data_IF_263747063364
#
_entry.id   IF_263747063364
#
_cell.length_a   1.000
_cell.length_b   1.000
_cell.length_c   1.000
_cell.angle_alpha   90.00
_cell.angle_beta   90.00
_cell.angle_gamma   90.00
#
_symmetry.space_group_name_H-M   'P 1'
#
loop_
_entity.id
_entity.type
_entity.pdbx_description
1 polymer ?
#
# COMPACT_ATOMS: atom_id res chain seq x y z
N UNK A 1 12.18 -15.93 14.23
CA UNK A 1 12.83 -15.00 13.14
C UNK A 1 14.09 -14.87 13.24
N UNK A 2 15.07 -15.93 12.33
CA UNK A 2 16.81 -15.66 12.20
C UNK A 2 17.83 -14.45 12.27
N UNK A 3 18.33 -14.35 12.17
CA UNK A 3 18.80 -13.40 12.15
C UNK A 3 19.70 -13.25 10.83
N UNK A 4 19.68 -13.71 9.58
CA UNK A 4 19.07 -14.16 8.30
C UNK A 4 18.56 -13.48 7.59
N UNK A 5 17.23 -12.79 8.23
CA UNK A 5 16.27 -12.38 7.63
C UNK A 5 16.64 -11.03 7.25
N UNK A 6 17.37 -10.02 7.94
CA UNK A 6 17.56 -8.57 7.64
C UNK A 6 18.40 -8.53 6.38
N UNK A 7 19.67 -9.34 6.32
CA UNK A 7 20.60 -9.25 4.98
C UNK A 7 19.99 -9.66 3.93
N UNK A 8 18.68 -10.77 4.63
CA UNK A 8 18.30 -11.21 3.15
C UNK A 8 17.07 -9.97 2.50
N UNK A 9 16.37 -9.39 3.44
CA UNK A 9 15.79 -8.00 2.77
C UNK A 9 16.65 -7.24 1.99
N UNK A 10 17.65 -6.69 2.92
CA UNK A 10 18.03 -5.80 2.06
C UNK A 10 19.16 -6.38 0.99
N UNK A 11 19.61 -7.69 1.06
CA UNK A 11 20.32 -7.91 -0.67
C UNK A 11 18.80 -7.89 -1.85
N UNK A 12 17.92 -8.52 -1.42
CA UNK A 12 16.57 -8.80 -2.13
C UNK A 12 16.29 -7.49 -2.74
N UNK A 13 15.91 -6.03 -2.18
CA UNK A 13 15.93 -4.92 -2.10
C UNK A 13 17.25 -4.42 -3.30
N UNK A 14 18.21 -4.41 -3.01
CA UNK A 14 19.37 -4.20 -3.71
C UNK A 14 19.84 -4.65 -5.19
N UNK A 15 19.99 -5.98 -4.89
CA UNK A 15 20.32 -6.65 -6.10
C UNK A 15 18.88 -6.97 -6.83
N UNK A 16 17.91 -7.27 -6.71
CA UNK A 16 16.63 -7.85 -7.41
C UNK A 16 15.98 -6.31 -7.54
N UNK A 17 15.45 -5.84 -6.81
CA UNK A 17 14.38 -4.77 -7.14
C UNK A 17 14.98 -3.46 -7.93
N UNK A 18 15.80 -2.58 -6.83
CA UNK A 18 16.72 -1.75 -7.34
C UNK A 18 17.00 -1.50 -9.00
N UNK A 19 17.78 -2.31 -9.46
CA UNK A 19 18.58 -2.87 -10.74
C UNK A 19 17.32 -2.23 -11.75
N UNK A 20 16.40 -2.59 -11.45
CA UNK A 20 15.17 -2.56 -12.75
C UNK A 20 14.56 -1.10 -12.79
N UNK A 21 14.07 -0.34 -11.28
CA UNK A 21 13.78 0.61 -11.64
C UNK A 21 14.76 2.11 -11.43
N UNK A 22 16.04 1.66 -11.47
CA UNK A 22 16.96 2.34 -11.33
C UNK A 22 16.70 2.76 -13.70
N UNK A 23 16.64 2.01 -14.14
CA UNK A 23 17.05 1.71 -15.74
C UNK A 23 15.23 2.31 -15.93
N UNK A 24 14.79 2.71 -15.46
CA UNK A 24 12.95 3.15 -15.76
C UNK A 24 13.04 4.16 -15.42
N UNK A 25 13.71 5.40 -15.21
CA UNK A 25 14.05 6.77 -14.93
C UNK A 25 13.35 7.46 -16.04
N UNK A 26 13.00 8.21 -15.94
CA UNK A 26 12.57 9.09 -17.03
C UNK A 26 13.96 10.05 -16.76
N UNK A 27 15.04 10.79 -17.27
CA UNK A 27 16.44 11.33 -17.30
C UNK A 27 15.58 13.03 -17.58
N UNK A 28 14.52 12.77 -19.03
CA UNK A 28 14.50 14.13 -19.74
C UNK A 28 13.54 14.70 -19.12
N UNK A 29 12.02 14.24 -18.40
CA UNK A 29 11.26 15.22 -18.12
C UNK A 29 10.72 14.75 -16.60
N UNK A 30 11.51 13.88 -15.99
CA UNK A 30 11.71 13.72 -14.78
C UNK A 30 10.77 12.44 -14.87
N UNK A 31 10.55 11.81 -13.30
CA UNK A 31 9.61 10.76 -12.97
C UNK A 31 10.05 9.40 -13.29
N UNK A 32 9.29 8.33 -13.91
CA UNK A 32 9.49 7.25 -13.50
C UNK A 32 8.77 6.58 -14.54
N UNK A 33 8.66 5.42 -15.15
CA UNK A 33 8.24 4.68 -16.10
C UNK A 33 7.66 3.44 -15.65
N UNK A 34 6.48 2.91 -15.78
CA UNK A 34 5.82 2.10 -14.84
C UNK A 34 4.90 1.39 -16.00
N UNK A 35 4.92 1.41 -16.40
CA UNK A 35 3.79 0.66 -17.43
C UNK A 35 4.76 -0.25 -18.60
N UNK A 36 4.64 -1.49 -18.23
CA UNK A 36 5.53 -2.38 -18.50
C UNK A 36 4.45 -3.56 -18.41
N UNK A 37 4.86 -4.80 -19.00
CA UNK A 37 4.38 -5.70 -19.33
C UNK A 37 4.93 -6.60 -17.89
N UNK A 38 3.62 -7.33 -17.41
CA UNK A 38 3.92 -8.47 -16.30
C UNK A 38 5.54 -9.20 -16.31
N UNK A 39 6.08 -9.30 -17.59
CA UNK A 39 7.35 -9.84 -17.17
C UNK A 39 8.41 -8.83 -16.89
N UNK A 40 8.11 -7.56 -17.38
CA UNK A 40 9.28 -6.62 -16.96
C UNK A 40 10.23 -6.74 -18.76
N UNK A 41 9.90 -7.49 -19.71
CA UNK A 41 10.58 -7.43 -20.64
C UNK A 41 10.43 -6.27 -21.85
N UNK A 42 9.35 -5.52 -21.52
CA UNK A 42 8.93 -4.40 -22.54
C UNK A 42 8.18 -3.28 -21.82
N UNK A 43 8.63 -2.03 -21.97
CA UNK A 43 7.88 -0.77 -22.14
C UNK A 43 6.51 -0.52 -22.84
N UNK A 44 5.29 -0.97 -22.45
CA UNK A 44 4.36 -0.69 -23.14
C UNK A 44 3.78 0.55 -23.23
N UNK A 45 4.31 1.77 -22.56
CA UNK A 45 4.07 3.11 -22.93
C UNK A 45 4.71 3.81 -21.95
N UNK A 46 4.79 5.48 -22.24
CA UNK A 46 5.24 6.18 -21.51
C UNK A 46 4.51 6.82 -20.80
N UNK A 47 3.25 6.42 -20.68
CA UNK A 47 2.57 7.26 -19.81
C UNK A 47 2.79 6.79 -18.62
N UNK A 48 2.48 8.40 -17.83
CA UNK A 48 2.81 8.57 -16.17
C UNK A 48 1.36 8.72 -15.46
N UNK A 49 0.92 7.44 -14.45
CA UNK A 49 0.24 7.37 -13.72
C UNK A 49 0.69 8.21 -12.34
N UNK A 50 -0.37 9.34 -12.25
CA UNK A 50 -0.07 10.17 -11.06
C UNK A 50 0.46 9.61 -9.84
N UNK A 51 -0.26 8.38 -9.31
CA UNK A 51 -0.61 7.36 -8.10
C UNK A 51 1.18 6.93 -8.16
N UNK A 52 1.15 6.09 -9.49
CA UNK A 52 2.73 5.34 -9.88
C UNK A 52 3.81 6.49 -8.88
N UNK A 53 3.32 7.56 -9.26
CA UNK A 53 4.92 9.41 -9.68
C UNK A 53 5.10 8.92 -7.92
N UNK A 54 4.04 9.05 -7.49
CA UNK A 54 3.79 9.83 -6.03
C UNK A 54 4.19 8.45 -5.22
N UNK A 55 3.74 7.25 -5.60
CA UNK A 55 4.65 6.17 -4.31
C UNK A 55 6.14 5.75 -4.71
N UNK A 56 6.64 6.57 -5.96
CA UNK A 56 8.17 6.36 -6.58
C UNK A 56 9.00 7.47 -5.83
N UNK A 57 8.15 8.70 -5.22
CA UNK A 57 8.60 9.88 -4.20
C UNK A 57 9.02 9.09 -3.42
N UNK A 58 7.69 8.47 -2.60
CA UNK A 58 8.26 7.99 -0.97
C UNK A 58 9.14 6.82 -0.86
N UNK A 59 8.86 5.56 -2.18
CA UNK A 59 10.17 5.01 -2.24
C UNK A 59 11.85 5.11 -1.97
N UNK A 60 12.15 6.44 -2.42
CA UNK A 60 12.98 6.99 -3.30
C UNK A 60 13.76 7.74 -1.90
N UNK A 61 12.48 8.51 -1.02
CA UNK A 61 12.70 8.96 0.12
C UNK A 61 13.12 8.38 1.13
N UNK A 62 12.36 7.37 1.27
CA UNK A 62 12.37 6.28 2.04
C UNK A 62 13.59 5.27 2.64
N UNK A 63 14.10 5.29 1.11
CA UNK A 63 15.30 4.57 1.06
C UNK A 63 16.29 5.69 0.93
N UNK A 64 16.46 6.57 0.72
CA UNK A 64 17.44 7.67 1.13
C UNK A 64 17.63 7.51 2.41
N UNK A 65 16.31 7.79 3.14
CA UNK A 65 16.32 7.58 4.56
C UNK A 65 16.88 6.74 5.40
N UNK A 66 17.09 5.66 4.98
CA UNK A 66 17.49 4.35 5.24
C UNK A 66 19.18 4.25 5.20
N UNK A 67 19.45 4.71 3.95
CA UNK A 67 21.04 4.82 4.12
C UNK A 67 21.78 6.03 4.66
N UNK A 68 21.13 6.93 4.84
CA UNK A 68 21.56 8.47 5.82
C UNK A 68 21.60 7.67 7.18
N UNK A 69 20.26 7.07 7.41
CA UNK A 69 20.51 5.92 8.76
C UNK A 69 21.46 4.68 9.29
N UNK A 70 22.19 4.59 8.19
CA UNK A 70 23.28 2.80 7.93
C UNK A 70 22.65 1.69 7.89
N UNK A 71 20.68 1.84 7.85
CA UNK A 71 20.20 0.36 7.73
C UNK A 71 20.06 -0.19 6.62
N UNK A 72 20.71 0.35 5.37
CA UNK A 72 20.74 0.13 4.13
C UNK A 72 21.83 0.37 3.58
N UNK A 73 22.68 -0.01 2.74
CA UNK A 73 23.83 -0.26 2.08
C UNK A 73 23.70 1.18 1.10
N UNK A 74 24.62 1.49 0.32
CA UNK A 74 24.55 2.71 -1.04
C UNK A 74 24.30 4.01 -1.04
N UNK A 75 24.82 4.83 -1.66
CA UNK A 75 25.10 6.16 -1.15
C UNK A 75 23.49 6.61 -1.10
N UNK A 76 23.33 7.74 -0.22
CA UNK A 76 21.36 8.05 -0.31
C UNK A 76 21.09 9.42 -1.33
N UNK A 77 22.43 10.13 -1.62
CA UNK A 77 22.09 11.19 -2.22
C UNK A 77 21.64 11.34 -3.86
N UNK A 78 22.09 10.21 -4.26
CA UNK A 78 21.77 10.37 -5.49
C UNK A 78 19.70 9.70 -5.56
N UNK A 79 19.43 8.81 -4.57
CA UNK A 79 17.98 8.25 -4.44
C UNK A 79 17.17 10.01 -3.93
N UNK A 80 17.63 10.36 -3.03
CA UNK A 80 17.04 11.98 -3.11
C UNK A 80 16.81 12.63 -4.10
N UNK A 81 17.45 12.82 -4.59
CA UNK A 81 17.73 13.85 -6.03
C UNK A 81 16.81 13.64 -6.77
N UNK A 82 16.68 12.29 -6.92
CA UNK A 82 16.00 11.18 -7.78
C UNK A 82 14.40 11.59 -7.62
N UNK A 83 13.97 11.38 -6.09
CA UNK A 83 12.93 11.49 -5.35
C UNK A 83 12.69 12.98 -5.54
N UNK A 84 13.24 14.29 -5.58
CA UNK A 84 13.03 15.69 -5.46
C UNK A 84 12.93 15.69 -6.84
N UNK A 85 13.45 15.18 -7.77
CA UNK A 85 13.33 15.32 -9.39
C UNK A 85 11.61 14.92 -9.86
N UNK A 86 11.36 13.86 -9.37
CA UNK A 86 10.43 13.65 -9.42
C UNK A 86 9.49 13.86 -8.79
N UNK A 87 9.31 14.82 -7.40
CA UNK A 87 8.68 15.56 -6.19
C UNK A 87 8.23 16.91 -6.99
N UNK A 88 8.94 17.23 -8.05
CA UNK A 88 9.08 18.13 -8.80
C UNK A 88 8.33 18.72 -10.10
N UNK A 89 8.35 17.43 -10.53
CA UNK A 89 7.69 16.72 -11.74
C UNK A 89 6.08 17.18 -11.23
N UNK A 90 5.98 16.50 -10.78
CA UNK A 90 4.11 16.19 -9.53
C UNK A 90 4.02 17.62 -9.75
N UNK A 91 4.83 18.45 -8.37
CA UNK A 91 4.33 19.44 -8.08
C UNK A 91 3.68 20.58 -9.30
N UNK A 92 4.61 20.39 -10.65
CA UNK A 92 4.26 21.41 -11.59
C UNK A 92 3.91 20.98 -12.63
N UNK A 93 3.84 19.94 -12.92
CA UNK A 93 2.48 18.98 -14.05
C UNK A 93 1.43 18.64 -13.26
N UNK A 94 1.38 17.57 -12.05
CA UNK A 94 -0.27 16.82 -12.27
C UNK A 94 -0.60 17.48 -11.18
N UNK A 95 -1.07 18.84 -11.18
CA UNK A 95 -2.57 19.40 -10.42
C UNK A 95 -2.82 20.49 -12.00
N UNK A 96 -4.37 20.21 -11.88
CA UNK A 96 -5.71 20.81 -12.73
C UNK A 96 -5.47 22.27 -11.74
N UNK A 97 -6.31 23.47 -12.79
CA UNK A 97 -6.61 24.64 -12.03
C UNK A 97 -8.01 24.35 -11.25
N UNK A 98 -8.07 23.50 -10.90
CA UNK A 98 -9.10 22.72 -9.41
C UNK A 98 -8.37 22.48 -8.50
N UNK A 99 -7.21 22.31 -8.61
CA UNK A 99 -6.27 21.99 -7.71
C UNK A 99 -6.17 20.83 -6.94
N UNK A 100 -6.74 19.90 -8.13
CA UNK A 100 -6.99 18.07 -8.05
C UNK A 100 -5.83 17.49 -9.00
N UNK A 101 -5.01 16.49 -8.16
CA UNK A 101 -3.98 15.91 -9.36
C UNK A 101 -4.88 15.26 -10.44
N UNK A 102 -4.46 15.25 -11.72
CA UNK A 102 -4.01 14.34 -12.92
C UNK A 102 -4.46 13.26 -12.86
N UNK A 103 -4.98 12.19 -12.80
CA UNK A 103 -5.46 10.51 -13.04
C UNK A 103 -4.36 10.15 -13.82
N UNK A 104 -3.35 10.62 -14.93
CA UNK A 104 -3.27 10.28 -15.91
C UNK A 104 -2.23 11.37 -16.77
N UNK A 105 -1.10 11.03 -16.59
CA UNK A 105 0.09 12.35 -17.73
C UNK A 105 0.59 11.88 -18.46
N UNK A 106 1.44 12.51 -19.97
CA UNK A 106 1.87 11.81 -21.00
C UNK A 106 2.73 12.05 -20.36
N UNK A 107 4.13 11.71 -21.23
CA UNK A 107 5.71 11.79 -21.08
C UNK A 107 6.10 13.12 -20.67
N UNK A 108 5.51 13.70 -21.35
CA UNK A 108 6.44 15.36 -20.61
C UNK A 108 5.01 15.89 -19.71
N UNK A 109 3.71 15.32 -18.80
CA UNK A 109 3.28 15.64 -18.06
C UNK A 109 2.18 16.34 -18.50
N UNK A 110 1.67 16.49 -19.49
CA UNK A 110 0.62 16.81 -19.72
C UNK A 110 -0.90 16.20 -19.34
N UNK A 111 -1.92 16.94 -18.77
CA UNK A 111 -3.02 15.80 -18.09
C UNK A 111 -3.78 14.68 -19.20
N UNK A 112 -3.96 13.63 -19.10
CA UNK A 112 -4.43 13.39 -20.24
C UNK A 112 -5.55 11.93 -19.34
N UNK A 113 -6.58 11.89 -20.08
CA UNK A 113 -7.90 11.16 -19.67
C UNK A 113 -7.21 9.43 -19.83
N UNK A 114 -7.77 8.66 -18.90
CA UNK A 114 -7.59 7.33 -18.84
C UNK A 114 -8.32 6.32 -20.39
N UNK A 115 -9.40 7.34 -20.22
CA UNK A 115 -10.80 6.53 -21.52
C UNK A 115 -11.37 7.98 -21.81
N UNK A 116 -11.89 8.16 -23.21
CA UNK A 116 -12.57 9.13 -23.34
C UNK A 116 -13.89 9.46 -22.81
N UNK A 117 -14.00 10.92 -21.99
CA UNK A 117 -14.91 11.24 -21.42
C UNK A 117 -14.63 10.99 -20.14
N UNK A 118 -13.77 10.20 -19.39
CA UNK A 118 -13.03 10.13 -17.92
C UNK A 118 -12.85 11.32 -17.31
N UNK A 119 -12.48 12.36 -18.04
CA UNK A 119 -11.79 13.68 -17.16
C UNK A 119 -10.32 13.42 -16.78
N UNK A 120 -9.87 14.45 -16.24
CA UNK A 120 -8.70 14.38 -15.79
C UNK A 120 -8.23 13.92 -14.56
N UNK A 121 -9.46 13.96 -13.33
CA UNK A 121 -9.56 14.29 -11.97
C UNK A 121 -10.17 12.39 -11.40
N UNK A 122 -9.86 11.46 -12.19
CA UNK A 122 -10.90 10.66 -12.00
C UNK A 122 -10.85 9.79 -11.12
N UNK A 123 -9.86 10.15 -9.78
CA UNK A 123 -9.38 9.25 -9.14
C UNK A 123 -8.29 9.99 -7.58
N UNK A 124 -9.34 10.06 -6.72
CA UNK A 124 -8.50 10.66 -5.34
C UNK A 124 -7.45 9.93 -4.61
N UNK A 125 -7.33 8.76 -4.93
CA UNK A 125 -6.27 8.10 -4.72
C UNK A 125 -4.92 8.84 -5.15
N UNK A 126 -4.84 9.23 -6.45
CA UNK A 126 -3.86 10.15 -7.07
C UNK A 126 -3.50 11.19 -6.38
N UNK A 127 -4.00 12.05 -5.29
CA UNK A 127 -4.16 13.09 -4.36
C UNK A 127 -3.31 12.17 -3.19
N UNK A 128 -4.10 11.40 -2.93
CA UNK A 128 -3.44 10.41 -1.67
C UNK A 128 -1.88 9.90 -1.53
N UNK A 129 -1.51 9.54 -3.07
CA UNK A 129 0.00 9.42 -3.22
C UNK A 129 0.67 10.39 -3.54
N UNK A 130 0.38 11.67 -3.63
CA UNK A 130 1.16 12.78 -3.76
C UNK A 130 1.11 13.45 -2.51
N UNK A 131 0.18 12.96 -1.51
CA UNK A 131 0.66 13.64 -0.46
C UNK A 131 1.65 12.18 0.52
N UNK A 132 1.42 11.32 0.28
CA UNK A 132 2.11 10.19 0.70
C UNK A 132 3.78 10.93 0.25
N UNK A 133 3.90 10.50 -0.92
CA UNK A 133 5.00 11.15 -1.35
C UNK A 133 5.86 12.14 -1.13
N UNK A 134 5.17 13.55 -1.59
CA UNK A 134 5.33 14.87 -0.43
C UNK A 134 6.03 14.73 0.77
N UNK A 135 5.14 13.88 1.24
CA UNK A 135 5.11 14.24 3.22
C UNK A 135 6.48 13.16 3.62
N UNK A 136 6.79 12.13 2.94
CA UNK A 136 8.29 11.53 2.95
C UNK A 136 9.33 11.89 2.49
N UNK A 137 9.08 12.70 1.15
CA UNK A 137 10.06 13.79 0.56
C UNK A 137 10.56 14.83 1.61
N UNK A 138 9.79 15.77 2.17
CA UNK A 138 10.07 16.65 2.87
C UNK A 138 10.66 15.97 3.87
N UNK A 139 10.45 14.78 4.94
CA UNK A 139 10.93 14.21 5.85
C UNK A 139 12.67 13.87 5.36
N UNK A 140 12.61 13.41 4.34
CA UNK A 140 14.14 12.53 3.88
C UNK A 140 14.69 14.08 3.82
N UNK A 141 14.53 15.46 2.93
CA UNK A 141 15.16 16.58 2.65
C UNK A 141 15.31 17.66 3.84
N UNK A 142 14.27 17.77 4.55
CA UNK A 142 14.13 18.92 5.40
C UNK A 142 13.39 19.62 4.43
N UNK A 143 12.65 19.62 3.80
CA UNK A 143 11.68 20.43 2.86
C UNK A 143 10.47 20.83 3.47
N UNK A 144 10.34 22.29 4.09
CA UNK A 144 9.23 22.73 4.67
C UNK A 144 8.02 22.94 3.82
N UNK A 145 8.43 23.78 2.21
CA UNK A 145 7.85 24.29 1.42
C UNK A 145 7.04 22.88 0.72
N UNK A 146 7.52 21.46 0.68
CA UNK A 146 7.06 20.33 0.10
C UNK A 146 5.93 19.78 1.40
N UNK A 147 6.14 20.02 2.54
CA UNK A 147 5.24 19.34 4.24
C UNK A 147 4.09 20.71 3.69
N UNK A 148 4.14 21.72 2.89
CA UNK A 148 3.20 22.72 3.37
C UNK A 148 2.20 22.48 1.84
N UNK A 149 2.94 21.93 0.91
CA UNK A 149 2.12 21.70 -0.48
C UNK A 149 1.32 19.89 0.10
N UNK A 150 1.94 19.18 1.03
CA UNK A 150 1.33 17.81 0.91
C UNK A 150 0.31 18.40 2.12
N UNK A 151 0.23 19.56 2.76
CA UNK A 151 -1.48 19.56 3.97
C UNK A 151 -2.40 20.39 2.83
N UNK A 152 -1.55 21.48 2.11
CA UNK A 152 -2.53 21.41 1.13
C UNK A 152 -3.74 20.74 0.20
N UNK A 153 -3.08 19.47 -0.34
CA UNK A 153 -2.98 18.39 -1.01
C UNK A 153 -4.29 17.66 -0.18
N UNK A 154 -3.88 17.38 1.21
CA UNK A 154 -4.63 16.53 2.18
C UNK A 154 -5.71 17.59 2.49
N UNK A 155 -5.87 18.60 2.77
CA UNK A 155 -7.20 19.56 3.01
C UNK A 155 -8.24 19.53 1.81
N UNK A 156 -7.80 20.25 0.77
CA UNK A 156 -8.43 19.46 -0.74
C UNK A 156 -9.26 17.79 -0.55
N UNK A 157 -8.34 17.18 -0.44
CA UNK A 157 -9.12 15.67 -0.07
C UNK A 157 -10.03 15.53 0.97
N UNK A 158 -9.93 15.78 1.94
CA UNK A 158 -11.04 16.15 3.14
C UNK A 158 -12.29 17.18 2.56
N UNK A 159 -12.13 17.69 2.28
CA UNK A 159 -13.06 18.71 2.00
C UNK A 159 -13.75 18.21 0.61
N UNK A 160 -13.06 17.50 0.10
CA UNK A 160 -14.39 16.34 -1.24
C UNK A 160 -14.61 15.33 -0.21
N UNK A 161 -14.10 15.00 0.33
CA UNK A 161 -14.72 13.63 1.54
C UNK A 161 -16.04 14.14 2.08
N UNK A 162 -15.80 15.73 2.68
CA UNK A 162 -17.09 15.86 3.31
C UNK A 162 -17.96 16.27 2.31
N UNK A 163 -18.10 16.49 0.87
CA UNK A 163 -19.07 16.77 0.29
C UNK A 163 -19.38 15.54 -0.39
N UNK A 164 -18.98 14.49 -0.45
CA UNK A 164 -19.16 12.87 -1.34
C UNK A 164 -18.88 13.29 -2.59
N UNK A 165 -17.62 14.49 -3.19
CA UNK A 165 -17.38 14.99 -4.12
C UNK A 165 -15.99 13.82 -4.49
N UNK A 166 -16.12 12.85 -4.46
CA UNK A 166 -14.56 11.99 -4.71
C UNK A 166 -14.82 10.67 -5.73
N UNK A 167 -13.79 10.83 -6.71
CA UNK A 167 -13.91 9.68 -7.49
C UNK A 167 -12.98 8.66 -7.31
N UNK A 168 -13.30 7.46 -7.40
CA UNK A 168 -11.64 6.35 -7.10
C UNK A 168 -11.69 5.46 -8.39
N UNK A 169 -11.71 5.76 -9.55
CA UNK A 169 -11.13 4.64 -10.30
C UNK A 169 -10.02 4.09 -10.00
N UNK A 170 -9.86 3.21 -10.79
CA UNK A 170 -10.41 1.99 -11.61
C UNK A 170 -11.56 1.24 -10.91
N UNK A 171 -11.99 1.43 -9.51
CA UNK A 171 -13.16 0.75 -8.61
C UNK A 171 -13.70 1.89 -8.24
N UNK A 172 -14.92 2.51 -8.73
CA UNK A 172 -16.27 3.15 -8.39
C UNK A 172 -16.81 2.77 -7.21
N UNK A 173 -16.96 3.33 -6.29
CA UNK A 173 -18.33 3.04 -4.76
C UNK A 173 -19.35 2.65 -5.59
N UNK A 174 -19.76 1.43 -5.87
CA UNK A 174 -21.49 1.29 -6.31
C UNK A 174 -22.14 2.13 -5.07
N UNK A 175 -23.59 2.40 -5.47
CA UNK A 175 -24.80 3.34 -5.16
C UNK A 175 -24.79 2.42 -3.63
N UNK A 176 -24.95 3.67 -2.72
CA UNK A 176 -26.05 2.70 -1.55
C UNK A 176 -24.74 2.04 -0.49
N UNK A 177 -23.19 2.11 -0.99
CA UNK A 177 -22.37 1.11 -0.13
C UNK A 177 -21.39 2.02 0.17
N UNK A 178 -21.00 1.62 1.58
CA UNK A 178 -19.80 2.19 2.13
C UNK A 178 -18.37 1.23 1.75
N UNK A 179 -17.36 1.99 1.02
CA UNK A 179 -16.18 1.25 0.90
C UNK A 179 -15.14 1.08 2.30
N UNK A 180 -14.55 0.25 2.69
CA UNK A 180 -13.57 0.13 3.44
C UNK A 180 -12.28 1.20 3.23
N UNK A 181 -11.96 0.65 1.62
CA UNK A 181 -10.43 1.07 0.75
C UNK A 181 -10.51 2.85 1.01
N UNK A 182 -11.87 3.51 1.52
CA UNK A 182 -11.32 4.83 1.33
C UNK A 182 -11.23 5.64 2.88
N UNK A 183 -11.58 4.33 4.21
CA UNK A 183 -11.03 4.92 5.33
C UNK A 183 -9.43 4.53 5.27
N UNK A 184 -9.24 3.13 4.50
CA UNK A 184 -7.93 2.44 4.92
C UNK A 184 -6.80 3.47 4.25
N UNK A 185 -7.11 4.29 2.90
CA UNK A 185 -6.42 5.36 2.38
C UNK A 185 -6.21 6.15 3.11
N UNK A 186 -7.32 7.25 3.68
CA UNK A 186 -6.97 8.23 4.43
C UNK A 186 -5.96 7.97 5.87
N UNK A 187 -6.88 6.66 6.49
CA UNK A 187 -5.81 6.48 7.87
C UNK A 187 -4.71 6.00 7.70
N UNK A 188 -3.76 5.58 6.42
CA UNK A 188 -2.21 5.60 5.77
C UNK A 188 -1.70 7.22 5.92
N UNK A 189 -2.65 7.99 4.89
CA UNK A 189 -2.10 9.13 4.63
C UNK A 189 -1.58 10.23 5.71
N UNK A 190 -2.87 10.18 7.37
CA UNK A 190 -3.36 10.93 7.54
C UNK A 190 -2.13 10.45 9.25
N UNK A 191 -1.76 9.16 9.19
CA UNK A 191 -0.65 8.45 9.89
C UNK A 191 0.81 9.27 9.34
N UNK A 192 0.85 9.04 8.47
CA UNK A 192 2.38 9.20 7.86
C UNK A 192 2.53 10.61 7.56
N UNK A 193 1.40 11.46 7.68
CA UNK A 193 1.61 13.32 7.68
C UNK A 193 1.85 13.27 9.23
N UNK A 194 1.07 12.58 9.90
CA UNK A 194 0.77 12.95 11.46
C UNK A 194 2.60 12.74 11.75
N UNK A 195 3.11 12.00 11.74
CA UNK A 195 4.36 11.33 12.13
C UNK A 195 5.30 12.65 11.47
N UNK A 196 5.03 12.73 10.27
CA UNK A 196 5.86 14.12 10.00
C UNK A 196 5.90 15.94 10.14
N UNK A 197 4.45 15.87 10.36
CA UNK A 197 4.25 17.27 10.89
C UNK A 197 4.73 17.09 12.86
N UNK A 198 4.52 16.30 13.24
CA UNK A 198 5.55 16.13 14.28
C UNK A 198 6.56 16.29 14.46
N UNK A 199 7.87 15.70 13.53
CA UNK A 199 8.90 15.51 13.27
C UNK A 199 9.34 17.21 12.80
N UNK A 200 8.50 18.16 12.60
CA UNK A 200 8.58 19.32 12.06
C UNK A 200 8.01 19.86 13.28
N UNK A 201 7.64 19.85 13.93
CA UNK A 201 7.03 20.39 15.53
C UNK A 201 5.87 21.51 14.76
N UNK A 202 5.16 21.11 13.53
CA UNK A 202 3.95 21.85 13.25
C UNK A 202 2.85 21.87 13.44
N UNK A 203 1.94 22.98 13.95
CA UNK A 203 0.90 23.01 15.10
C UNK A 203 -0.09 22.08 14.61
N UNK A 204 -0.63 21.54 13.68
CA UNK A 204 -1.32 20.77 12.79
C UNK A 204 -1.15 18.93 13.24
N UNK A 205 -0.04 18.71 13.94
CA UNK A 205 0.42 17.51 14.20
C UNK A 205 -0.67 16.78 14.81
N UNK A 206 -1.17 17.08 15.68
CA UNK A 206 -2.36 16.53 16.67
C UNK A 206 -3.72 16.52 16.08
N UNK A 207 -4.09 17.75 15.05
CA UNK A 207 -5.55 17.48 14.29
C UNK A 207 -5.65 16.00 13.26
N UNK A 208 -4.55 16.33 13.11
CA UNK A 208 -4.37 15.16 11.30
C UNK A 208 -4.25 13.77 12.55
N UNK A 209 -3.31 13.04 13.16
CA UNK A 209 -3.41 12.52 14.26
C UNK A 209 -4.61 11.77 14.72
N UNK A 210 -5.65 12.87 15.20
CA UNK A 210 -7.17 12.21 16.15
C UNK A 210 -7.88 12.07 14.20
N UNK A 211 -7.53 12.75 13.36
CA UNK A 211 -7.81 12.40 12.01
C UNK A 211 -7.67 10.44 11.70
N UNK A 212 -6.33 10.41 11.79
CA UNK A 212 -5.92 8.73 12.05
C UNK A 212 -6.98 8.00 12.84
N UNK A 213 -6.66 8.87 13.87
CA UNK A 213 -7.76 7.22 15.09
C UNK A 213 -8.80 7.50 14.38
N UNK A 214 -9.29 8.69 14.05
CA UNK A 214 -11.43 8.34 13.58
C UNK A 214 -11.54 7.40 12.18
N UNK A 215 -10.58 7.31 11.36
CA UNK A 215 -10.40 6.42 10.59
C UNK A 215 -9.89 4.99 11.20
N UNK A 216 -8.97 5.19 11.84
CA UNK A 216 -9.04 3.36 12.44
C UNK A 216 -10.25 3.23 13.19
N UNK A 217 -10.73 3.77 14.34
CA UNK A 217 -12.13 3.66 14.59
C UNK A 217 -12.85 3.39 13.80
N UNK A 218 -13.51 4.15 12.84
CA UNK A 218 -14.57 3.80 11.62
C UNK A 218 -14.31 2.44 10.89
N UNK A 219 -13.31 2.20 10.90
CA UNK A 219 -12.60 0.73 9.90
C UNK A 219 -13.23 -0.40 11.24
N UNK A 220 -12.63 -0.76 12.16
CA UNK A 220 -12.59 -1.36 13.40
C UNK A 220 -14.13 -1.25 13.41
N UNK A 221 -15.01 -0.38 13.74
CA UNK A 221 -16.45 -0.47 14.00
C UNK A 221 -17.50 -0.64 12.95
N UNK A 222 -17.28 -0.46 12.14
CA UNK A 222 -18.16 -0.63 10.82
C UNK A 222 -17.81 -1.47 9.60
N UNK A 223 -16.53 -2.26 9.73
CA UNK A 223 -16.00 -3.27 8.66
C UNK A 223 -15.56 -4.21 9.10
N UNK A 224 -15.06 -4.56 10.63
CA UNK A 224 -15.04 -5.66 11.31
C UNK A 224 -16.12 -6.30 11.89
N UNK A 225 -16.58 -7.72 11.41
CA UNK A 225 -17.25 -8.87 11.83
C UNK A 225 -16.69 -9.30 12.97
N UNK A 226 -17.21 -10.05 14.54
CA UNK A 226 -17.28 -10.20 15.42
C UNK A 226 -16.00 -11.16 15.50
N UNK A 227 -15.55 -11.98 14.17
CA UNK A 227 -15.12 -13.29 14.33
C UNK A 227 -13.93 -12.56 13.72
N UNK A 228 -13.59 -11.13 12.95
CA UNK A 228 -12.15 -10.36 12.83
C UNK A 228 -12.43 -10.97 11.55
N UNK A 229 -13.65 -10.91 10.87
CA UNK A 229 -13.67 -10.97 9.63
C UNK A 229 -13.95 -9.52 9.14
N UNK A 230 -12.92 -9.24 8.47
CA UNK A 230 -13.07 -7.59 7.51
C UNK A 230 -13.46 -7.35 6.12
N UNK A 231 -15.08 -7.10 5.70
CA UNK A 231 -15.44 -6.15 4.68
C UNK A 231 -15.32 -5.67 3.68
N UNK A 232 -15.19 -5.80 2.81
CA UNK A 232 -14.45 -4.40 1.47
C UNK A 232 -15.89 -3.96 1.26
N UNK A 233 -16.98 -4.00 1.22
CA UNK A 233 -18.53 -3.08 1.27
C UNK A 233 -19.30 -3.44 2.26
N UNK A 234 -19.85 -2.74 2.80
CA UNK A 234 -21.12 -2.58 3.48
C UNK A 234 -22.18 -1.34 3.45
N UNK A 235 -23.13 -1.81 3.62
CA UNK A 235 -24.22 -0.34 3.87
C UNK A 235 -23.95 0.34 4.75
N UNK A 236 -24.91 1.07 5.10
CA UNK A 236 -25.60 2.31 6.05
C UNK A 236 -24.98 1.29 7.32
N UNK A 237 -25.88 0.83 7.49
CA UNK A 237 -25.69 -0.32 8.94
C UNK A 237 -24.62 -1.16 8.85
N UNK A 238 -23.44 -0.72 8.53
CA UNK A 238 -22.37 -1.65 8.36
C UNK A 238 -22.02 -3.26 8.60
N UNK A 239 -21.48 -4.03 9.07
CA UNK A 239 -21.80 -5.37 9.31
C UNK A 239 -23.12 -5.83 9.79
N UNK A 240 -23.60 -5.06 10.86
CA UNK A 240 -24.46 -5.39 11.27
C UNK A 240 -25.98 -5.49 9.93
N UNK A 241 -25.69 -4.99 9.35
CA UNK A 241 -27.05 -4.23 8.17
C UNK A 241 -26.79 -5.21 6.76
N UNK A 242 -25.60 -6.38 6.93
CA UNK A 242 -24.79 -7.02 6.11
C UNK A 242 -26.05 -7.53 5.06
N UNK A 243 -26.01 -7.66 3.63
CA UNK A 243 -26.76 -8.06 3.21
C UNK A 243 -26.39 -9.54 2.06
N UNK A 244 -27.30 -10.33 1.71
CA UNK A 244 -27.05 -11.58 0.92
C UNK A 244 -26.35 -11.57 -0.22
N UNK A 245 -26.03 -10.21 -0.64
CA UNK A 245 -24.98 -9.73 -2.10
C UNK A 245 -23.88 -9.47 -1.97
N UNK A 246 -23.51 -10.26 -3.30
CA UNK A 246 -21.90 -10.45 -3.55
C UNK A 246 -20.78 -9.65 -3.03
N UNK A 247 -21.32 -8.24 -3.49
CA UNK A 247 -20.43 -7.36 -2.95
C UNK A 247 -20.60 -6.72 -1.02
N UNK A 248 -21.27 -7.60 -0.69
CA UNK A 248 -21.26 -7.35 1.10
C UNK A 248 -20.90 -8.68 1.47
N UNK A 249 -20.52 -9.66 0.61
CA UNK A 249 -20.02 -10.62 1.45
C UNK A 249 -18.36 -11.03 0.89
N UNK A 250 -18.15 -10.53 -0.07
CA UNK A 250 -16.94 -10.09 -0.16
C UNK A 250 -14.91 -10.10 0.86
N UNK A 251 -14.61 -10.93 0.58
CA UNK A 251 -13.15 -9.80 1.39
C UNK A 251 -12.08 -10.10 0.50
N UNK A 252 -11.35 -9.18 0.59
CA UNK A 252 -9.81 -9.24 -0.23
C UNK A 252 -8.76 -9.55 1.09
N UNK A 253 -8.02 -10.77 1.93
CA UNK A 253 -7.24 -11.06 2.39
C UNK A 253 -6.31 -9.86 2.45
N UNK A 254 -5.82 -9.37 0.79
CA UNK A 254 -4.69 -8.62 1.16
C UNK A 254 -4.84 -7.38 1.41
N UNK A 255 -6.47 -6.83 1.36
CA UNK A 255 -6.70 -5.10 1.58
C UNK A 255 -6.58 -5.68 3.76
N UNK A 256 -7.20 -6.53 3.99
CA UNK A 256 -7.46 -6.78 5.09
C UNK A 256 -6.46 -6.77 6.28
N UNK A 257 -5.32 -7.36 5.27
CA UNK A 257 -3.99 -8.06 5.95
C UNK A 257 -2.95 -6.36 6.01
N UNK A 258 -3.18 -5.76 4.88
CA UNK A 258 -2.60 -4.07 4.70
C UNK A 258 -2.89 -3.21 5.87
N UNK A 259 -4.60 -3.14 5.56
CA UNK A 259 -5.18 -2.26 6.57
C UNK A 259 -4.92 -1.85 8.35
N UNK A 260 -4.79 -3.56 8.72
CA UNK A 260 -4.03 -4.11 9.88
C UNK A 260 -2.94 -3.56 10.11
N UNK A 261 -1.88 -3.37 9.68
CA UNK A 261 -0.56 -2.90 10.26
C UNK A 261 -0.53 -1.45 10.29
N UNK A 262 -1.31 -0.22 9.45
CA UNK A 262 -1.68 0.93 9.41
C UNK A 262 -2.83 0.77 10.74
N UNK A 263 -3.38 0.05 11.22
CA UNK A 263 -4.34 0.31 12.65
C UNK A 263 -3.53 -0.23 13.77
N UNK A 264 -2.57 -1.16 13.49
CA UNK A 264 -1.73 -0.91 14.13
C UNK A 264 -0.57 0.08 14.54
N UNK A 265 -0.07 0.57 13.51
CA UNK A 265 0.64 1.78 14.18
C UNK A 265 0.52 2.90 14.35
N UNK A 266 -0.99 2.80 14.24
CA UNK A 266 -1.31 4.28 14.94
C UNK A 266 -2.09 3.73 16.32
N UNK A 267 -2.60 2.60 16.44
CA UNK A 267 -2.59 1.97 17.79
C UNK A 267 -1.60 2.20 18.65
N UNK A 268 -0.27 1.51 18.37
CA UNK A 268 0.58 1.84 19.31
C UNK A 268 0.95 2.76 19.59
N UNK A 269 1.28 3.77 18.82
CA UNK A 269 1.83 5.76 19.01
C UNK A 269 0.26 6.00 20.13
N UNK A 270 -0.71 5.80 19.50
CA UNK A 270 -2.00 6.37 20.34
C UNK A 270 -2.34 5.63 22.05
N UNK A 271 -1.30 4.33 22.19
CA UNK A 271 -1.50 3.68 23.27
C UNK A 271 -3.12 2.82 23.36
N UNK A 272 -3.58 2.37 22.53
CA UNK A 272 -4.92 1.78 22.23
C UNK A 272 -4.68 0.10 22.28
N UNK A 273 -4.51 -0.61 23.14
CA UNK A 273 -4.39 -1.98 23.53
C UNK A 273 -5.41 -2.95 22.77
N UNK A 274 -6.51 -2.45 22.85
CA UNK A 274 -8.12 -2.76 22.20
C UNK A 274 -7.99 -3.05 20.98
N UNK A 275 -7.56 -2.05 20.05
CA UNK A 275 -7.42 -2.07 18.83
C UNK A 275 -5.99 -2.73 18.24
N UNK A 276 -4.90 -3.07 19.00
CA UNK A 276 -3.99 -3.98 18.53
C UNK A 276 -4.32 -5.49 18.53
N UNK A 277 -5.15 -5.37 19.72
CA UNK A 277 -5.76 -6.37 19.89
C UNK A 277 -6.76 -7.35 18.88
N UNK A 278 -7.57 -6.77 18.50
CA UNK A 278 -8.43 -6.43 17.49
C UNK A 278 -7.68 -6.79 15.96
N UNK A 279 -6.45 -5.81 15.49
CA UNK A 279 -6.47 -5.91 14.37
C UNK A 279 -5.55 -7.50 14.33
N UNK A 280 -4.57 -7.84 15.37
CA UNK A 280 -3.80 -8.76 15.30
C UNK A 280 -4.88 -9.97 14.87
N UNK A 281 -6.34 -10.12 15.51
CA UNK A 281 -7.44 -11.28 15.26
C UNK A 281 -7.47 -11.12 13.82
N UNK A 282 -7.67 -10.14 13.40
CA UNK A 282 -8.26 -10.00 11.69
C UNK A 282 -7.15 -10.31 10.64
N UNK A 283 -6.02 -9.76 11.31
CA UNK A 283 -4.93 -10.51 10.30
C UNK A 283 -4.67 -12.05 10.62
N UNK A 284 -4.60 -12.65 11.48
CA UNK A 284 -5.32 -13.97 11.97
C UNK A 284 -6.19 -14.65 10.69
N UNK A 285 -7.36 -14.02 10.79
CA UNK A 285 -8.38 -14.51 10.38
C UNK A 285 -8.10 -14.09 8.55
N UNK A 286 -7.62 -13.18 8.17
CA UNK A 286 -7.46 -12.79 6.71
C UNK A 286 -6.35 -13.85 6.06
N UNK A 287 -5.39 -14.55 7.20
CA UNK A 287 -4.70 -15.72 7.07
C UNK A 287 -5.45 -16.78 6.47
N UNK A 288 -6.19 -16.89 7.34
CA UNK A 288 -6.92 -18.34 7.45
C UNK A 288 -8.30 -18.24 6.72
N UNK A 289 -8.66 -17.27 6.12
CA UNK A 289 -10.01 -17.14 4.96
C UNK A 289 -8.98 -16.96 3.31
N UNK A 290 -7.88 -16.26 3.81
CA UNK A 290 -7.49 -16.09 1.70
C UNK A 290 -6.04 -16.87 1.40
N UNK A 291 -5.79 -18.24 2.62
CA UNK A 291 -4.75 -18.91 2.18
C UNK A 291 -5.72 -20.07 0.71
N UNK A 292 -4.78 -20.08 0.01
CA UNK A 292 -5.17 -21.39 -0.78
C UNK A 292 -4.43 -22.56 -0.29
N UNK A 293 -5.56 -23.52 0.06
CA UNK A 293 -4.70 -24.82 0.66
C UNK A 293 -4.65 -25.61 0.01
N UNK A 294 -4.80 -25.63 -1.47
CA UNK A 294 -4.04 -26.68 -2.92
C UNK A 294 -3.12 -26.39 -3.65
N UNK A 295 -2.77 -24.74 -3.64
CA UNK A 295 -1.82 -24.88 -4.28
C UNK A 295 -0.51 -23.39 -3.72
N UNK A 296 -1.02 -22.77 -2.29
CA UNK A 296 -0.80 -22.45 -1.81
C UNK A 296 -0.73 -21.01 -1.98
N UNK A 297 -0.11 -19.88 -0.96
CA UNK A 297 -0.56 -18.23 -1.43
C UNK A 297 -1.83 -17.84 -1.27
N UNK A 298 -1.80 -16.37 -1.11
CA UNK A 298 -3.12 -15.65 -0.88
C UNK A 298 -3.96 -15.70 -1.87
N UNK A 299 -5.02 -15.82 -2.02
CA UNK A 299 -6.23 -15.39 -3.07
C UNK A 299 -6.30 -14.43 -3.06
N UNK A 300 -6.98 -13.67 -4.21
CA UNK A 300 -7.69 -11.87 -4.08
C UNK A 300 -8.76 -11.94 -3.42
N UNK A 301 -9.78 -12.64 -3.79
CA UNK A 301 -11.06 -12.50 -2.66
C UNK A 301 -11.28 -13.71 -2.45
N UNK A 302 -11.93 -13.91 -1.33
CA UNK A 302 -12.66 -14.83 -0.79
C UNK A 302 -13.93 -14.45 -0.56
N UNK A 303 -15.03 -15.11 -0.52
CA UNK A 303 -16.32 -15.16 0.85
C UNK A 303 -15.65 -15.32 2.24
N UNK A 304 -16.89 -14.20 2.50
CA UNK A 304 -16.42 -14.52 4.24
C UNK A 304 -16.74 -15.66 5.00
N UNK A 305 -17.52 -16.58 4.52
CA UNK A 305 -17.28 -17.71 4.99
C UNK A 305 -16.05 -18.96 4.26
N UNK A 306 -15.33 -18.20 3.42
CA UNK A 306 -14.60 -19.02 2.88
C UNK A 306 -14.48 -19.24 1.63
N UNK A 307 -13.80 -19.28 0.61
CA UNK A 307 -13.38 -20.28 -0.63
C UNK A 307 -14.17 -18.56 -1.95
N UNK A 308 -14.37 -19.57 -2.98
CA UNK A 308 -15.24 -18.74 -3.87
C UNK A 308 -16.14 -18.02 -3.60
N UNK A 309 -16.38 -16.49 -3.73
CA UNK A 309 -17.18 -15.51 -3.70
C UNK A 309 -18.34 -15.58 -3.72
N UNK A 310 -19.52 -16.08 -3.63
CA UNK A 310 -20.86 -15.64 -3.82
C UNK A 310 -21.65 -14.68 -3.19
N UNK A 311 -22.96 -14.58 -3.41
CA UNK A 311 -23.97 -14.13 -3.19
C UNK A 311 -24.59 -13.54 -4.61
N UNK A 312 -25.89 -12.82 -4.34
CA UNK A 312 -27.26 -11.50 -5.20
C UNK A 312 -26.52 -11.31 -5.67
N UNK A 313 -26.07 -10.89 -7.33
CA UNK A 313 -25.70 -9.77 -7.76
C UNK A 313 -26.54 -8.52 -8.08
N UNK A 314 -25.87 -7.63 -8.20
CA UNK A 314 -26.79 -6.14 -8.63
C UNK A 314 -26.18 -5.54 -9.64
N UNK A 315 -25.32 -6.42 -10.47
CA UNK A 315 -24.93 -5.53 -11.60
C UNK A 315 -24.02 -4.63 -11.71
N UNK A 316 -23.03 -4.49 -10.73
CA UNK A 316 -21.96 -3.50 -10.79
C UNK A 316 -20.63 -4.20 -11.60
N UNK A 317 -20.44 -3.38 -11.72
CA UNK A 317 -18.67 -3.94 -12.62
C UNK A 317 -17.82 -4.30 -11.88
N UNK A 318 -17.66 -4.28 -9.99
CA UNK A 318 -16.78 -5.21 -9.31
C UNK A 318 -17.38 -6.12 -9.13
N UNK A 319 -18.67 -7.15 -9.59
CA UNK A 319 -18.96 -8.25 -9.28
C UNK A 319 -18.54 -9.13 -10.82
N UNK A 320 -18.22 -9.05 -11.98
CA UNK A 320 -17.63 -9.40 -12.43
C UNK A 320 -15.99 -9.56 -12.62
N UNK A 321 -15.42 -8.78 -11.77
CA UNK A 321 -14.05 -8.47 -11.74
C UNK A 321 -13.81 -9.34 -10.28
N UNK A 322 -14.42 -9.37 -9.32
CA UNK A 322 -14.52 -10.53 -8.24
C UNK A 322 -14.62 -11.80 -8.76
N UNK A 323 -15.64 -12.04 -9.51
CA UNK A 323 -16.00 -13.59 -10.17
C UNK A 323 -14.97 -13.87 -11.21
N UNK A 324 -14.49 -13.06 -12.41
CA UNK A 324 -13.43 -13.47 -12.62
C UNK A 324 -11.62 -13.55 -12.56
N UNK A 325 -11.82 -12.86 -11.56
CA UNK A 325 -10.25 -13.20 -10.83
C UNK A 325 -10.07 -13.63 -9.20
N UNK A 326 -11.08 -13.81 -8.69
CA UNK A 326 -11.21 -14.15 -7.02
C UNK A 326 -9.69 -14.83 -6.82
N UNK A 327 -9.39 -16.16 -7.90
CA UNK A 327 -8.45 -17.31 -7.57
C UNK A 327 -6.90 -16.50 -7.98
N UNK A 328 -7.08 -15.56 -8.59
CA UNK A 328 -5.40 -14.65 -9.33
C UNK A 328 -4.67 -14.50 -7.80
N UNK A 329 -3.61 -14.86 -7.91
CA UNK A 329 -2.06 -14.29 -6.91
C UNK A 329 -1.66 -13.36 -7.22
N UNK A 330 -1.53 -12.17 -6.13
CA UNK A 330 -1.17 -10.96 -6.90
C UNK A 330 -0.02 -10.65 -5.74
N UNK A 331 1.09 -9.81 -5.95
CA UNK A 331 2.19 -9.86 -5.14
C UNK A 331 2.29 -8.78 -4.05
N UNK A 332 1.19 -7.95 -3.85
CA UNK A 332 1.54 -6.89 -3.38
C UNK A 332 0.71 -7.44 -2.01
N UNK A 333 -0.47 -8.75 -2.19
CA UNK A 333 -0.95 -8.77 -0.52
C UNK A 333 0.15 -9.89 -0.04
N UNK A 334 1.13 -10.58 -1.12
CA UNK A 334 1.87 -11.63 -0.29
C UNK A 334 3.44 -10.60 0.64
N UNK A 335 3.73 -9.41 -0.24
CA UNK A 335 4.43 -8.29 0.73
C UNK A 335 3.31 -8.00 1.91
N UNK A 336 2.95 -7.56 1.65
CA UNK A 336 1.63 -7.09 2.91
C UNK A 336 1.36 -8.02 4.04
N UNK A 337 1.36 -9.24 3.65
CA UNK A 337 1.15 -10.17 4.56
C UNK A 337 2.42 -10.48 5.39
N UNK A 338 3.65 -9.96 5.09
CA UNK A 338 5.35 -10.37 5.45
C UNK A 338 5.35 -9.04 6.84
N UNK A 339 5.13 -8.08 6.29
CA UNK A 339 4.98 -6.69 7.14
C UNK A 339 3.85 -7.18 8.39
N UNK A 340 2.97 -6.81 7.93
CA UNK A 340 1.52 -7.25 9.31
C UNK A 340 1.74 -8.46 9.64
N UNK A 341 2.81 -9.47 9.55
CA UNK A 341 2.80 -11.04 9.92
C UNK A 341 3.96 -10.25 11.74
N UNK A 342 5.15 -9.77 10.77
CA UNK A 342 6.17 -9.47 11.50
C UNK A 342 5.52 -8.08 12.58
N UNK A 343 5.03 -7.48 12.16
CA UNK A 343 4.19 -6.60 13.53
C UNK A 343 2.93 -6.95 14.31
N UNK A 344 1.76 -8.06 13.83
CA UNK A 344 1.29 -8.52 14.33
C UNK A 344 1.60 -9.58 15.24
N UNK A 345 2.87 -10.40 14.81
CA UNK A 345 3.68 -11.12 16.42
C UNK A 345 4.65 -10.59 17.37
N UNK A 346 5.11 -9.45 16.51
CA UNK A 346 5.43 -8.15 17.70
C UNK A 346 4.56 -7.79 18.77
N UNK A 347 3.50 -7.68 18.49
CA UNK A 347 2.27 -7.24 19.38
C UNK A 347 1.42 -8.13 20.63
N UNK A 348 1.52 -9.36 19.47
CA UNK A 348 0.54 -10.59 20.13
C UNK A 348 1.80 -11.95 20.80
N UNK A 349 2.54 -12.14 20.14
CA UNK A 349 3.64 -13.00 20.50
C UNK A 349 2.77 -14.18 20.47
N UNK A 350 1.98 -14.06 19.42
CA UNK A 350 1.16 -15.66 18.69
C UNK A 350 2.05 -16.20 17.72
N UNK A 351 2.51 -17.89 18.33
CA UNK A 351 3.61 -18.23 17.20
C UNK A 351 2.65 -18.67 15.73
N UNK A 352 0.98 -19.04 15.81
CA UNK A 352 0.35 -19.37 14.61
C UNK A 352 1.24 -17.92 13.65
N UNK A 353 0.58 -16.65 13.98
CA UNK A 353 1.31 -15.94 13.11
C UNK A 353 2.73 -15.74 12.39
N UNK A 354 3.80 -15.93 13.64
CA UNK A 354 4.95 -16.68 13.01
C UNK A 354 4.92 -17.99 12.04
N UNK A 355 4.05 -18.91 12.25
CA UNK A 355 3.75 -19.93 11.23
C UNK A 355 3.28 -19.44 9.65
N UNK A 356 2.05 -18.23 9.97
CA UNK A 356 2.19 -17.70 8.70
C UNK A 356 3.25 -16.68 7.85
N UNK A 357 3.73 -15.95 8.32
CA UNK A 357 5.09 -15.23 7.94
C UNK A 357 5.33 -16.42 7.38
N UNK A 358 6.10 -17.61 8.20
CA UNK A 358 7.11 -18.42 7.16
C UNK A 358 6.58 -19.17 5.93
N UNK A 359 5.71 -19.15 5.88
CA UNK A 359 4.38 -19.69 4.76
C UNK A 359 3.93 -19.02 3.58
N UNK A 360 4.41 -17.45 4.02
CA UNK A 360 3.84 -16.87 3.24
C UNK A 360 5.36 -16.50 2.49
N UNK A 361 6.64 -16.49 2.96
CA UNK A 361 7.96 -15.87 2.55
C UNK A 361 8.30 -17.17 1.92
N UNK A 362 8.15 -18.28 1.81
CA UNK A 362 8.42 -19.23 1.37
C UNK A 362 7.63 -19.14 -0.39
N UNK A 363 6.14 -19.21 -0.11
CA UNK A 363 5.42 -19.06 -1.03
C UNK A 363 6.03 -17.51 -2.34
N UNK A 364 5.96 -16.05 -1.54
CA UNK A 364 6.37 -15.24 -2.14
C UNK A 364 7.92 -15.25 -2.58
N UNK A 365 9.30 -15.33 -1.73
CA UNK A 365 10.39 -15.68 -2.14
C UNK A 365 10.46 -16.53 -3.50
N UNK A 366 9.41 -17.86 -3.40
CA UNK A 366 9.58 -18.74 -4.49
C UNK A 366 9.05 -18.47 -5.66
N UNK A 367 7.84 -17.95 -5.78
CA UNK A 367 6.89 -17.78 -6.81
C UNK A 367 7.15 -16.80 -7.69
N UNK A 368 7.14 -15.47 -6.78
CA UNK A 368 7.30 -13.75 -7.38
C UNK A 368 8.57 -13.49 -8.13
N UNK A 369 10.06 -13.61 -7.99
CA UNK A 369 10.91 -13.07 -8.13
C UNK A 369 10.95 -13.12 -9.72
N UNK A 370 11.72 -12.45 -10.22
CA UNK A 370 11.69 -13.10 -12.12
C UNK A 370 12.75 -14.28 -12.07
N UNK A 371 12.41 -15.23 -12.69
CA UNK A 371 13.47 -16.48 -12.91
C UNK A 371 14.80 -16.15 -13.62
N UNK A 372 14.91 -14.33 -14.55
CA UNK A 372 15.88 -13.78 -15.12
C UNK A 372 16.45 -12.69 -14.72
N UNK A 373 17.27 -12.88 -13.92
CA UNK A 373 18.08 -12.49 -13.21
C UNK A 373 18.62 -10.74 -13.57
N UNK A 374 18.53 -10.88 -15.30
CA UNK A 374 19.27 -10.06 -15.41
C UNK A 374 18.28 -8.84 -15.83
N UNK A 375 16.54 -9.21 -16.09
CA UNK A 375 15.74 -8.16 -15.97
C UNK A 375 15.54 -8.20 -14.09
N UNK A 376 15.34 -8.98 -13.23
CA UNK A 376 14.83 -8.47 -12.10
C UNK A 376 13.93 -8.52 -11.95
N UNK A 377 13.65 -7.47 -10.88
CA UNK A 377 11.94 -7.27 -10.00
C UNK A 377 11.42 -8.85 -9.97
N UNK A 378 9.64 -8.58 -9.55
CA UNK A 378 8.76 -9.69 -9.59
C UNK A 378 7.70 -9.80 -10.95
N UNK A 379 7.62 -11.16 -11.44
CA UNK A 379 6.62 -11.14 -11.99
C UNK A 379 5.48 -11.38 -11.47
N UNK A 380 4.43 -10.12 -11.37
CA UNK A 380 3.52 -9.75 -9.99
C UNK A 380 1.79 -10.19 -10.21
N UNK A 381 1.91 -10.84 -11.33
CA UNK A 381 0.56 -11.25 -11.86
C UNK A 381 1.11 -12.54 -11.80
N UNK A 382 0.04 -13.53 -11.33
CA UNK A 382 0.05 -15.33 -11.39
C UNK A 382 -1.51 -15.63 -11.35
N UNK A 383 -1.58 -16.87 -11.95
CA UNK A 383 -2.74 -17.75 -11.81
C UNK A 383 -2.65 -18.18 -10.45
N UNK A 384 -3.73 -18.89 -10.40
CA UNK A 384 -4.29 -20.18 -9.04
C UNK A 384 -2.65 -21.15 -8.94
N UNK A 385 -2.21 -21.37 -9.91
CA UNK A 385 -0.99 -22.50 -9.88
C UNK A 385 0.49 -22.14 -10.11
N UNK A 386 0.26 -20.42 -9.60
CA UNK A 386 1.93 -19.75 -9.70
C UNK A 386 2.47 -19.56 -10.69
N UNK A 387 1.45 -19.41 -12.03
CA UNK A 387 2.13 -19.49 -13.33
C UNK A 387 1.91 -18.04 -14.01
N UNK A 388 3.03 -17.41 -14.57
CA UNK A 388 2.59 -15.74 -15.07
C UNK A 388 1.41 -16.01 -15.52
N UNK A 389 0.68 -14.91 -15.44
CA UNK A 389 -0.53 -14.28 -16.28
C UNK A 389 -0.25 -12.75 -16.60
N UNK A 390 -0.65 -12.90 -18.05
CA UNK A 390 -0.91 -11.43 -18.75
C UNK A 390 -2.07 -10.57 -18.82
N UNK A 391 -2.40 -10.35 -17.22
CA UNK A 391 -3.62 -9.70 -17.17
C UNK A 391 -3.40 -8.09 -16.88
N UNK A 392 -4.31 -7.04 -16.81
CA UNK A 392 -3.96 -6.31 -16.38
C UNK A 392 -4.87 -6.09 -14.84
N UNK A 393 -4.74 -5.64 -13.94
CA UNK A 393 -4.65 -5.80 -12.41
C UNK A 393 -6.28 -4.63 -12.42
N UNK A 394 -5.24 -3.69 -12.04
CA UNK A 394 -5.90 -2.32 -11.81
C UNK A 394 -5.44 -1.49 -12.49
N UNK A 395 -4.39 -1.05 -12.78
CA UNK A 395 -3.77 -0.27 -14.26
C UNK A 395 -2.79 -0.69 -14.72
N UNK A 396 -2.58 -0.64 -16.46
CA UNK A 396 -1.46 -1.51 -16.72
C UNK A 396 0.27 -1.11 -16.75
N UNK A 397 0.33 -1.09 -15.16
CA UNK A 397 1.63 -0.56 -14.43
C UNK A 397 2.19 -2.07 -13.82
N UNK A 398 3.47 -1.84 -14.28
CA UNK A 398 3.73 -2.82 -12.69
C UNK A 398 4.10 -1.80 -11.61
N UNK A 399 3.88 -2.49 -10.09
CA UNK A 399 4.26 -1.40 -9.17
C UNK A 399 5.02 -2.17 -8.04
N UNK A 400 6.31 -1.36 -7.51
CA UNK A 400 6.93 -2.01 -6.83
C UNK A 400 6.70 -1.56 -5.49
N UNK A 401 5.70 -0.68 -5.04
CA UNK A 401 5.57 0.16 -3.87
C UNK A 401 5.13 -0.77 -2.68
N UNK A 402 3.97 -1.73 -3.29
CA UNK A 402 3.77 -2.40 -1.66
C UNK A 402 5.63 -3.54 -1.27
N UNK A 403 5.96 -3.86 -2.77
CA UNK A 403 6.83 -5.19 -2.37
C UNK A 403 8.48 -4.00 -1.80
N UNK A 404 8.70 -3.08 -2.07
CA UNK A 404 9.66 -2.34 -1.28
C UNK A 404 9.36 -1.64 -0.78
N UNK A 405 7.75 -0.97 -0.54
CA UNK A 405 7.82 -0.33 1.23
C UNK A 405 7.93 -1.38 1.97
N UNK A 406 7.19 -2.42 2.12
CA UNK A 406 7.04 -3.49 3.05
C UNK A 406 8.84 -4.20 3.57
N UNK A 407 9.35 -4.14 2.41
CA UNK A 407 10.66 -4.51 2.86
C UNK A 407 11.37 -3.51 3.45
N UNK A 408 11.62 -2.10 3.50
CA UNK A 408 12.08 -1.58 3.91
C UNK A 408 11.83 -1.25 5.11
N UNK A 409 10.04 -1.04 5.53
CA UNK A 409 9.46 -1.06 7.15
C UNK A 409 9.68 -2.63 7.72
N UNK A 410 9.95 -3.57 7.30
CA UNK A 410 10.78 -4.83 7.64
C UNK A 410 12.47 -4.67 8.34
N UNK A 411 12.86 -4.04 7.05
CA UNK A 411 14.53 -3.94 7.81
C UNK A 411 14.44 -3.00 8.57
N UNK A 412 13.24 -1.74 9.24
CA UNK A 412 13.59 -0.63 9.93
C UNK A 412 13.10 -1.30 11.35
N UNK A 413 11.98 -2.31 11.14
CA UNK A 413 11.05 -2.96 12.10
C UNK A 413 12.40 -3.61 13.13
N UNK A 414 12.82 -4.70 12.22
CA UNK A 414 13.84 -5.59 12.42
C UNK A 414 15.34 -5.13 12.82
N UNK A 415 15.88 -4.22 12.50
CA UNK A 415 17.18 -3.66 12.92
C UNK A 415 16.66 -2.78 14.84
N UNK A 416 15.39 -2.04 14.94
CA UNK A 416 14.72 -1.61 16.38
C UNK A 416 15.10 -2.65 17.02
N UNK A 417 14.72 -4.19 16.78
CA UNK A 417 14.66 -5.16 17.33
C UNK A 417 16.26 -5.69 18.11
N UNK A 418 17.39 -5.48 16.68
CA UNK A 418 18.23 -5.54 16.83
C UNK A 418 18.71 -4.87 17.82
N UNK A 419 18.49 -3.51 17.81
CA UNK A 419 19.15 -2.78 19.00
C UNK A 419 18.55 -2.66 19.86
N UNK A 420 17.60 -2.84 20.92
CA UNK A 420 16.61 -3.41 21.81
C UNK A 420 17.59 -4.06 22.60
N UNK A 421 17.48 -5.66 22.23
CA UNK A 421 18.51 -6.72 22.46
C UNK A 421 19.55 -6.25 23.09
N UNK A 422 19.92 -5.75 21.94
CA UNK A 422 22.08 -5.19 22.49
C UNK A 422 21.83 -4.34 23.50
N UNK A 423 20.80 -3.38 23.68
CA UNK A 423 21.26 -2.73 24.84
C UNK A 423 20.82 -3.16 26.04
N UNK A 424 19.57 -4.32 25.99
CA UNK A 424 19.45 -4.97 27.33
C UNK A 424 20.85 -6.01 27.46
N UNK A 425 21.23 -6.95 26.78
CA UNK A 425 22.12 -7.54 27.10
C UNK A 425 23.44 -7.02 27.19
N UNK A 426 23.73 -5.11 27.31
CA UNK A 426 24.27 -4.94 27.77
C UNK A 426 24.44 -4.13 29.11
N UNK A 427 23.04 -4.21 29.48
CA UNK A 427 22.66 -3.55 31.20
C UNK A 427 22.43 -2.42 30.72
N UNK A 428 21.92 -1.46 29.55
CA UNK A 428 21.87 -0.34 29.52
C UNK A 428 20.28 0.01 29.89
N UNK A 429 19.92 0.03 30.47
CA UNK A 429 18.22 0.18 31.06
C UNK A 429 17.65 1.89 30.77
#
# INVERSE_FOLDING_TARGET
MKKSSLDFYRNHVNQVLLPFWERALDERNGGVYTCFNNAGTERISTDKYTWSQGRFVWIWSRLARLRMDGLMQGEAEPLLAQAGKTARFLRERAFLENGHAAFLLTEDGKPKESFPGAGYDSSFYADCFVVLGFTEYARAAGDREMLGQALAVYDSILSRLDRGDVRSEPYPAPEGLCLHAYSMIMLNVSQELAEVLRAFRHGRAEEVERRAVGYMDKILDRFVMADGTLLEMVDEHGVRGRKEKLLCRYVNPGHAIECMWFVMKTAEFNGRADALDQACAVVRRAFELGWDPVYGGLLRFVDYGGGEPEGDLIGDGNEDLILGSWDTKLWWPHSEALYSAVLAYDFSGDDRILDWYERVFEYAFSVFPNPDAKVGEWIQIRDRQGRPLEKVVALPVKDPYHVLRNMLLIIERLSERDCKIKLETKGVR
#
